data_IF_273043738981
#
_entry.id   IF_273043738981
#
_cell.length_a   1.000
_cell.length_b   1.000
_cell.length_c   1.000
_cell.angle_alpha   90.00
_cell.angle_beta   90.00
_cell.angle_gamma   90.00
#
_symmetry.space_group_name_H-M   'P 1'
#
loop_
_entity.id
_entity.type
_entity.pdbx_description
1 polymer ?
#
# COMPACT_ATOMS: atom_id res chain seq x y z
N UNK A 1 12.15 27.53 -37.57
CA UNK A 1 11.98 26.44 -36.77
C UNK A 1 10.96 27.10 -36.20
N UNK A 2 10.07 26.27 -35.92
CA UNK A 2 8.02 26.66 -34.56
C UNK A 2 9.23 26.70 -33.63
N UNK A 3 8.54 28.44 -32.78
CA UNK A 3 9.49 28.21 -31.38
C UNK A 3 8.96 27.30 -30.55
N UNK A 4 7.91 26.39 -30.21
CA UNK A 4 7.55 25.55 -29.85
C UNK A 4 8.47 24.28 -30.01
N UNK A 5 8.87 24.14 -31.44
CA UNK A 5 10.00 23.06 -31.26
C UNK A 5 11.32 23.18 -30.98
N UNK A 6 11.78 24.70 -30.97
CA UNK A 6 13.29 24.75 -30.25
C UNK A 6 12.64 24.80 -28.88
N UNK A 7 12.39 25.66 -28.52
CA UNK A 7 11.22 25.22 -26.48
C UNK A 7 11.71 23.73 -26.37
N UNK A 8 10.83 22.54 -26.97
CA UNK A 8 10.77 21.03 -26.42
C UNK A 8 12.26 20.50 -26.80
N UNK A 9 13.15 21.29 -28.10
CA UNK A 9 14.09 20.71 -27.94
C UNK A 9 15.28 20.75 -26.75
N UNK A 10 14.83 21.88 -26.78
CA UNK A 10 15.97 22.53 -25.15
C UNK A 10 15.54 21.98 -24.36
N UNK A 11 14.15 21.37 -24.08
CA UNK A 11 13.73 21.03 -22.95
C UNK A 11 13.88 19.27 -22.74
N UNK A 12 14.39 18.85 -23.88
CA UNK A 12 14.45 17.32 -24.26
C UNK A 12 16.12 17.05 -24.05
N UNK A 13 16.73 17.96 -24.39
CA UNK A 13 18.52 18.36 -24.33
C UNK A 13 18.75 18.68 -23.02
N UNK A 14 17.56 19.38 -21.68
CA UNK A 14 18.34 19.41 -20.78
C UNK A 14 17.54 18.65 -19.76
N UNK A 15 16.75 18.07 -20.31
CA UNK A 15 16.26 16.51 -19.49
C UNK A 15 16.76 15.09 -19.87
N UNK A 16 17.72 15.04 -20.70
CA UNK A 16 18.31 14.14 -21.23
C UNK A 16 19.91 14.20 -20.41
N UNK A 17 20.41 15.67 -20.19
CA UNK A 17 21.80 16.21 -19.56
C UNK A 17 21.76 15.49 -17.43
N UNK A 18 20.81 16.03 -17.47
CA UNK A 18 20.43 15.95 -16.02
C UNK A 18 20.26 14.25 -15.78
N UNK A 19 19.50 13.89 -16.66
CA UNK A 19 19.42 12.24 -16.73
C UNK A 19 20.70 10.95 -16.53
N UNK A 20 21.45 11.91 -17.52
CA UNK A 20 22.79 11.42 -17.88
C UNK A 20 23.93 11.61 -16.52
N UNK A 21 23.76 12.92 -15.98
CA UNK A 21 24.16 13.45 -14.85
C UNK A 21 23.76 12.86 -13.95
N UNK A 22 22.95 11.90 -13.41
CA UNK A 22 22.21 11.92 -12.43
C UNK A 22 22.68 9.72 -12.82
N UNK A 23 22.63 9.59 -13.79
CA UNK A 23 23.21 8.29 -14.08
C UNK A 23 24.42 7.72 -13.42
N UNK A 24 25.73 9.15 -13.80
CA UNK A 24 26.76 8.80 -13.84
C UNK A 24 27.26 9.34 -12.04
N UNK A 25 26.33 9.74 -11.59
CA UNK A 25 25.94 9.96 -9.96
C UNK A 25 25.88 8.80 -9.09
N UNK A 26 25.56 7.69 -9.71
CA UNK A 26 24.61 6.65 -9.13
C UNK A 26 26.13 5.89 -8.90
N UNK A 27 26.74 5.94 -8.74
CA UNK A 27 28.09 4.68 -8.86
C UNK A 27 27.80 4.96 -7.12
N UNK A 28 27.27 4.23 -6.33
CA UNK A 28 27.33 4.11 -5.03
C UNK A 28 28.12 2.96 -5.17
N UNK A 29 29.61 3.14 -4.45
CA UNK A 29 30.79 2.15 -3.92
C UNK A 29 30.07 1.37 -2.87
N UNK A 30 30.28 -0.10 -3.76
CA UNK A 30 29.73 -1.19 -3.14
C UNK A 30 28.22 -1.33 -3.10
N UNK A 31 27.65 -1.30 -3.88
CA UNK A 31 26.21 -1.93 -4.35
C UNK A 31 26.36 -3.61 -5.18
N UNK A 32 25.55 -4.49 -4.55
CA UNK A 32 25.77 -5.87 -4.80
C UNK A 32 25.53 -5.90 -6.35
N UNK A 33 26.66 -7.20 -7.23
CA UNK A 33 26.58 -7.27 -8.73
C UNK A 33 25.17 -7.03 -9.02
N UNK A 34 25.28 -6.68 -10.35
CA UNK A 34 23.52 -6.72 -10.84
C UNK A 34 23.90 -6.47 -12.68
N UNK A 35 23.11 -6.20 -13.56
CA UNK A 35 23.02 -6.29 -14.99
C UNK A 35 22.81 -5.06 -14.72
N UNK A 36 23.78 -4.21 -16.31
CA UNK A 36 23.64 -2.84 -16.61
C UNK A 36 23.22 -2.02 -16.66
N UNK A 37 22.70 -0.81 -16.00
CA UNK A 37 21.45 -0.60 -16.19
C UNK A 37 21.79 0.57 -17.34
N UNK A 38 20.27 0.56 -18.32
CA UNK A 38 20.18 1.98 -19.06
C UNK A 38 19.95 3.09 -18.35
N UNK A 39 20.30 3.92 -19.12
CA UNK A 39 19.68 5.75 -19.04
C UNK A 39 18.41 5.48 -18.54
N UNK A 40 17.82 6.28 -17.97
CA UNK A 40 16.45 7.04 -17.05
C UNK A 40 15.91 5.84 -16.85
N UNK A 41 15.73 4.57 -17.59
CA UNK A 41 14.75 3.50 -17.42
C UNK A 41 15.30 2.26 -16.62
N UNK A 42 16.46 2.01 -16.62
CA UNK A 42 17.19 1.45 -15.87
C UNK A 42 17.34 -0.36 -16.53
N UNK A 43 16.59 -1.42 -15.81
CA UNK A 43 16.49 -2.15 -15.83
C UNK A 43 14.80 -2.71 -16.54
N UNK A 44 14.48 -1.88 -16.45
CA UNK A 44 13.03 -2.36 -16.85
C UNK A 44 12.23 -2.96 -18.20
N UNK A 45 13.28 -2.97 -19.02
CA UNK A 45 13.18 -3.57 -20.48
C UNK A 45 13.56 -4.92 -20.77
N UNK A 46 14.56 -5.46 -19.64
CA UNK A 46 14.83 -6.85 -19.54
C UNK A 46 13.59 -7.75 -18.22
N UNK A 47 12.56 -6.65 -17.13
CA UNK A 47 12.00 -7.28 -16.83
C UNK A 47 10.73 -7.41 -17.01
N UNK A 48 9.66 -8.85 -17.12
CA UNK A 48 8.61 -8.99 -17.47
C UNK A 48 8.35 -8.65 -16.05
N UNK A 49 7.09 -7.39 -16.56
CA UNK A 49 6.47 -6.40 -15.76
C UNK A 49 5.07 -7.22 -15.48
N UNK A 50 4.87 -8.11 -15.84
CA UNK A 50 3.83 -9.40 -15.69
C UNK A 50 3.92 -9.85 -14.56
N UNK A 51 5.17 -10.48 -14.14
CA UNK A 51 5.46 -11.73 -13.23
C UNK A 51 6.97 -11.14 -13.44
N UNK A 52 7.56 -10.08 -12.42
CA UNK A 52 8.74 -9.65 -12.21
C UNK A 52 9.56 -10.42 -11.24
N UNK A 53 8.91 -11.24 -10.43
CA UNK A 53 8.85 -12.68 -9.58
C UNK A 53 10.19 -13.85 -9.80
N UNK A 54 9.43 -13.82 -11.39
CA UNK A 54 10.30 -15.10 -12.28
C UNK A 54 11.44 -14.52 -12.83
N UNK A 55 11.41 -13.20 -13.60
CA UNK A 55 12.76 -12.91 -13.66
C UNK A 55 13.99 -12.38 -12.59
N UNK A 56 13.12 -11.94 -11.50
CA UNK A 56 14.18 -12.20 -10.42
C UNK A 56 14.91 -13.48 -9.74
N UNK A 57 13.99 -14.60 -10.41
CA UNK A 57 14.55 -15.56 -9.28
C UNK A 57 16.20 -16.10 -10.98
N UNK A 58 15.53 -16.04 -11.61
CA UNK A 58 16.61 -15.59 -13.05
C UNK A 58 17.83 -14.93 -13.03
N UNK A 59 17.74 -14.04 -12.18
CA UNK A 59 18.78 -13.63 -12.09
C UNK A 59 19.54 -13.87 -10.83
N UNK A 60 19.15 -14.10 -10.25
CA UNK A 60 19.57 -14.81 -8.59
C UNK A 60 20.45 -15.86 -8.89
N UNK A 61 19.99 -16.56 -10.08
CA UNK A 61 20.91 -17.94 -10.06
C UNK A 61 22.41 -17.34 -11.23
N UNK A 62 22.17 -16.24 -11.72
CA UNK A 62 23.70 -15.65 -12.10
C UNK A 62 24.30 -14.45 -11.38
N UNK A 63 23.66 -13.74 -10.76
CA UNK A 63 23.96 -12.91 -9.68
C UNK A 63 24.56 -13.38 -8.64
N UNK A 64 23.57 -14.09 -7.92
CA UNK A 64 23.84 -14.81 -6.48
C UNK A 64 22.54 -13.86 -6.08
N UNK A 65 22.36 -14.61 -4.44
CA UNK A 65 20.87 -14.12 -3.74
C UNK A 65 21.08 -12.93 -3.58
N UNK A 66 21.92 -12.21 -3.91
CA UNK A 66 22.02 -10.78 -3.35
C UNK A 66 22.34 -9.96 -4.58
N UNK A 67 21.64 -8.88 -5.41
CA UNK A 67 22.21 -8.53 -6.44
C UNK A 67 21.44 -7.04 -6.34
N UNK A 68 21.40 -6.53 -7.19
CA UNK A 68 20.92 -5.10 -7.60
C UNK A 68 20.48 -4.78 -9.29
N UNK A 69 19.13 -4.13 -9.07
CA UNK A 69 18.28 -4.13 -10.00
C UNK A 69 18.04 -2.43 -10.07
N UNK A 70 18.06 -1.37 -11.13
CA UNK A 70 17.84 -0.47 -11.44
C UNK A 70 16.16 -0.53 -12.29
N UNK A 71 15.03 0.22 -11.66
CA UNK A 71 13.52 0.72 -11.78
C UNK A 71 13.49 1.61 -12.20
N UNK A 72 13.67 2.32 -13.52
CA UNK A 72 13.75 3.61 -13.94
C UNK A 72 15.01 4.12 -13.58
N UNK A 73 14.76 5.34 -12.40
CA UNK A 73 15.95 6.55 -11.86
C UNK A 73 16.36 5.80 -10.43
N UNK A 74 15.73 4.59 -9.92
CA UNK A 74 15.62 4.10 -8.58
C UNK A 74 16.67 2.84 -8.43
N UNK A 75 17.78 3.02 -7.85
CA UNK A 75 18.23 1.92 -7.52
C UNK A 75 17.63 0.72 -6.46
N UNK A 76 17.87 -0.65 -7.27
CA UNK A 76 16.93 -1.12 -5.49
C UNK A 76 17.73 -2.69 -5.72
N UNK A 77 18.31 -3.42 -4.42
CA UNK A 77 18.91 -4.65 -4.05
C UNK A 77 17.65 -5.59 -3.71
N UNK A 78 17.51 -6.61 -4.45
CA UNK A 78 16.81 -7.63 -4.28
C UNK A 78 17.35 -8.81 -3.93
N UNK A 79 16.84 -9.39 -2.95
CA UNK A 79 17.25 -10.49 -1.74
C UNK A 79 16.40 -11.65 -2.28
N UNK A 80 17.35 -12.96 -2.63
CA UNK A 80 16.27 -13.77 -3.47
C UNK A 80 16.32 -15.31 -2.11
N UNK A 81 15.78 -15.98 -1.85
CA UNK A 81 16.18 -17.61 -1.19
C UNK A 81 16.08 -17.39 0.23
N UNK A 82 15.75 -18.23 1.00
CA UNK A 82 15.10 -18.24 2.17
C UNK A 82 15.84 -17.64 3.26
N UNK A 83 17.18 -18.23 3.34
CA UNK A 83 18.31 -17.98 3.96
C UNK A 83 18.81 -16.45 4.10
N UNK A 84 18.91 -15.69 2.99
CA UNK A 84 19.10 -14.18 2.80
C UNK A 84 17.87 -13.10 2.93
N UNK A 85 16.88 -14.04 2.97
CA UNK A 85 15.75 -12.87 3.32
C UNK A 85 15.67 -13.04 4.85
N UNK A 86 15.54 -14.33 5.65
CA UNK A 86 15.41 -14.56 6.90
C UNK A 86 16.39 -13.34 7.46
N UNK A 87 18.00 -13.86 6.93
CA UNK A 87 18.92 -12.71 7.69
C UNK A 87 18.91 -11.47 8.05
N UNK A 88 18.00 -10.38 6.56
CA UNK A 88 17.93 -9.61 6.14
C UNK A 88 16.89 -9.16 7.41
N UNK A 89 15.96 -9.84 7.31
CA UNK A 89 14.65 -9.31 7.87
C UNK A 89 14.11 -9.61 9.14
N UNK A 90 15.51 -10.55 10.05
CA UNK A 90 15.54 -11.23 11.30
C UNK A 90 16.91 -10.62 11.98
N UNK A 91 17.86 -11.09 11.44
CA UNK A 91 18.96 -11.03 12.06
C UNK A 91 19.66 -9.34 12.04
N UNK A 92 19.00 -8.62 10.98
CA UNK A 92 19.67 -7.38 10.56
C UNK A 92 18.17 -6.43 10.30
N UNK A 93 16.75 -6.83 10.91
CA UNK A 93 15.94 -6.41 11.55
C UNK A 93 15.80 -4.77 11.11
N UNK A 94 16.58 -4.30 11.89
CA UNK A 94 16.83 -2.67 12.45
C UNK A 94 17.12 -1.95 11.04
N UNK A 95 18.30 -2.62 10.20
CA UNK A 95 18.49 -1.74 9.34
C UNK A 95 17.32 -2.11 8.00
N UNK A 96 16.60 -2.94 7.91
CA UNK A 96 15.96 -3.17 6.74
C UNK A 96 14.24 -3.12 7.21
N UNK A 97 13.90 -2.12 8.23
CA UNK A 97 12.60 -2.19 8.96
C UNK A 97 12.00 -0.73 8.66
N UNK A 98 12.55 -0.30 7.78
CA UNK A 98 11.91 0.87 7.05
C UNK A 98 11.09 0.81 5.98
N UNK A 99 10.49 1.42 5.39
CA UNK A 99 9.60 1.82 4.20
C UNK A 99 9.83 2.90 3.10
N UNK A 100 10.08 2.14 1.73
CA UNK A 100 10.17 2.91 0.92
C UNK A 100 9.09 3.77 0.42
N UNK A 101 9.39 5.64 0.34
CA UNK A 101 8.27 6.19 -0.08
C UNK A 101 7.87 6.08 -1.04
N UNK A 102 6.59 5.45 -1.45
CA UNK A 102 5.78 5.15 -2.62
C UNK A 102 5.02 6.68 -3.21
N UNK A 103 5.27 7.05 -4.18
CA UNK A 103 4.89 8.96 -4.60
C UNK A 103 3.62 8.56 -4.93
N UNK A 104 2.90 7.79 -5.58
CA UNK A 104 1.42 7.65 -5.27
C UNK A 104 0.77 7.95 -4.05
N UNK A 105 1.00 6.81 -3.13
CA UNK A 105 0.65 6.97 -1.90
C UNK A 105 0.78 7.81 -0.69
N UNK A 106 2.00 8.49 -0.69
CA UNK A 106 2.59 9.92 -0.30
C UNK A 106 2.01 10.70 -0.73
N UNK A 107 1.22 10.92 -2.16
CA UNK A 107 0.19 12.48 -2.33
C UNK A 107 -0.87 12.20 -1.37
N UNK A 108 -1.17 11.10 -1.15
CA UNK A 108 -2.72 11.25 -0.93
C UNK A 108 -2.74 11.15 0.64
N UNK A 109 -2.22 9.78 1.07
CA UNK A 109 -1.71 9.61 2.85
C UNK A 109 -0.52 10.25 3.57
N UNK A 110 -0.08 11.09 2.74
CA UNK A 110 1.51 12.06 3.66
C UNK A 110 2.00 10.99 4.12
N UNK A 111 2.70 9.86 3.93
CA UNK A 111 3.20 9.02 4.49
C UNK A 111 2.66 8.69 6.02
N UNK A 112 1.57 8.92 6.60
CA UNK A 112 0.77 8.90 7.87
C UNK A 112 0.37 7.37 7.90
N UNK A 113 -0.58 6.78 9.14
CA UNK A 113 -0.64 5.44 9.58
C UNK A 113 0.60 4.38 10.02
N UNK A 114 0.42 3.14 9.80
CA UNK A 114 1.40 2.16 9.66
C UNK A 114 1.55 1.18 8.54
N UNK A 115 1.43 1.10 7.54
CA UNK A 115 1.75 1.05 6.45
C UNK A 115 2.91 1.70 5.62
N UNK A 116 2.97 3.17 5.20
CA UNK A 116 3.57 3.38 4.46
C UNK A 116 4.45 4.72 5.82
N UNK A 117 4.42 4.55 6.53
CA UNK A 117 5.40 5.62 7.83
C UNK A 117 6.67 5.39 8.04
N UNK A 118 7.42 5.78 8.52
CA UNK A 118 8.31 5.48 8.65
C UNK A 118 9.18 6.10 10.11
N UNK A 119 10.47 6.22 10.51
CA UNK A 119 10.72 6.62 12.43
C UNK A 119 9.95 6.23 13.12
N UNK A 120 10.42 7.38 14.22
CA UNK A 120 9.21 7.41 15.51
C UNK A 120 8.04 7.55 15.33
N UNK A 121 7.33 8.07 14.55
CA UNK A 121 5.88 7.84 14.01
C UNK A 121 5.40 6.71 13.61
N UNK A 122 6.04 5.90 12.91
CA UNK A 122 5.43 4.18 12.88
C UNK A 122 5.63 3.45 13.85
N UNK A 123 6.66 3.49 14.88
CA UNK A 123 7.00 2.95 15.76
C UNK A 123 5.94 3.10 16.51
N UNK A 124 5.56 4.62 17.14
CA UNK A 124 4.22 4.56 17.98
C UNK A 124 3.04 4.02 17.51
N UNK A 125 2.41 4.52 16.52
CA UNK A 125 1.77 3.85 16.00
C UNK A 125 1.58 2.52 15.73
N UNK A 126 2.37 1.94 15.34
CA UNK A 126 2.60 0.39 15.25
C UNK A 126 2.19 -0.50 16.63
N UNK A 127 2.86 0.43 17.87
CA UNK A 127 3.02 -0.10 18.80
C UNK A 127 1.80 -0.35 19.69
N UNK A 128 0.85 1.34 19.28
CA UNK A 128 -0.20 1.76 19.50
C UNK A 128 -1.92 0.67 18.73
N UNK A 129 -1.41 0.36 17.53
CA UNK A 129 -2.42 -0.30 16.83
C UNK A 129 -2.24 -1.48 17.43
N UNK A 130 -1.25 -2.48 17.39
CA UNK A 130 -1.23 -3.97 18.22
C UNK A 130 -2.13 -3.75 19.57
N UNK A 131 -1.31 -3.40 19.96
CA UNK A 131 -2.00 -3.14 21.69
C UNK A 131 -3.12 -3.23 21.64
N UNK A 132 -4.10 -2.01 20.90
CA UNK A 132 -5.79 -1.74 21.00
C UNK A 132 -5.98 -2.76 20.06
N UNK A 133 -5.58 -3.37 18.83
CA UNK A 133 -5.84 -4.38 18.06
C UNK A 133 -6.31 -5.95 19.14
N UNK A 134 -5.05 -6.38 19.80
CA UNK A 134 -5.31 -7.21 21.32
C UNK A 134 -5.98 -7.50 22.17
N UNK A 135 -6.08 -5.58 22.49
CA UNK A 135 -7.33 -5.57 23.81
C UNK A 135 -8.39 -5.59 22.83
N UNK A 136 -8.89 -5.52 22.20
CA UNK A 136 -10.36 -5.24 20.63
C UNK A 136 -10.87 -6.97 20.34
N UNK A 137 -10.06 -7.77 20.56
CA UNK A 137 -9.82 -8.83 20.01
C UNK A 137 -8.92 -9.86 19.33
N UNK A 138 -7.86 -9.34 18.61
CA UNK A 138 -7.11 -10.20 18.16
C UNK A 138 -6.35 -10.95 19.09
N UNK A 139 -6.62 -12.85 18.70
CA UNK A 139 -6.21 -13.51 19.56
C UNK A 139 -6.95 -13.98 20.54
N UNK A 140 -8.39 -12.96 20.66
CA UNK A 140 -9.19 -13.64 21.71
C UNK A 140 -10.50 -14.28 21.07
N UNK A 141 -11.23 -14.77 22.22
CA UNK A 141 -12.80 -15.21 21.80
C UNK A 141 -13.76 -14.55 20.68
N UNK A 142 -13.48 -13.22 20.97
CA UNK A 142 -14.47 -12.22 20.61
C UNK A 142 -14.28 -11.77 18.89
N UNK A 143 -13.05 -12.18 18.40
CA UNK A 143 -12.90 -12.15 17.12
C UNK A 143 -13.50 -13.22 16.70
N UNK A 144 -13.38 -15.02 17.34
CA UNK A 144 -13.52 -15.94 17.00
C UNK A 144 -15.04 -16.04 16.94
N UNK A 145 -15.80 -15.75 17.63
CA UNK A 145 -17.11 -15.71 17.33
C UNK A 145 -17.34 -14.68 16.17
N UNK A 146 -16.65 -13.22 16.16
CA UNK A 146 -17.29 -12.94 14.71
C UNK A 146 -16.83 -13.55 13.48
N UNK A 147 -15.86 -14.25 13.57
CA UNK A 147 -15.52 -14.72 12.40
C UNK A 147 -16.46 -15.78 12.49
N UNK A 148 -17.10 -17.14 13.11
CA UNK A 148 -18.11 -17.99 13.11
C UNK A 148 -19.19 -17.07 12.72
N UNK A 149 -19.49 -16.25 13.46
CA UNK A 149 -21.09 -15.63 12.56
C UNK A 149 -21.10 -14.97 11.22
N UNK A 150 -19.97 -14.35 10.84
CA UNK A 150 -19.98 -14.07 9.62
C UNK A 150 -19.38 -15.26 8.33
N UNK A 151 -19.24 -16.38 8.70
CA UNK A 151 -18.86 -17.46 8.38
C UNK A 151 -20.31 -17.81 8.20
N UNK A 152 -21.60 -18.22 9.09
CA UNK A 152 -22.51 -18.74 9.00
C UNK A 152 -23.39 -17.69 7.91
N UNK A 153 -23.23 -16.43 8.19
CA UNK A 153 -23.68 -15.56 6.84
C UNK A 153 -23.32 -15.85 5.43
N UNK A 154 -22.21 -16.00 5.51
CA UNK A 154 -21.82 -16.59 4.20
C UNK A 154 -22.06 -17.98 4.21
N UNK A 155 -22.47 -18.30 4.47
CA UNK A 155 -22.85 -20.15 4.21
C UNK A 155 -24.49 -19.63 3.80
N UNK A 156 -25.05 -18.88 4.42
CA UNK A 156 -25.99 -18.69 4.02
C UNK A 156 -26.53 -18.30 2.91
N UNK A 157 -25.74 -16.95 2.77
CA UNK A 157 -25.16 -16.27 1.50
C UNK A 157 -25.27 -17.19 0.15
N UNK A 158 -24.07 -18.49 0.46
CA UNK A 158 -24.09 -19.42 -0.60
C UNK A 158 -25.33 -20.37 -1.00
N UNK A 159 -25.89 -20.57 0.53
CA UNK A 159 -27.02 -21.70 0.28
C UNK A 159 -28.11 -20.82 -1.00
N UNK A 160 -28.33 -19.67 -0.93
CA UNK A 160 -29.46 -18.50 -1.50
C UNK A 160 -29.17 -19.00 -3.16
N UNK A 161 -27.77 -19.31 -3.51
CA UNK A 161 -27.86 -19.64 -4.96
C UNK A 161 -28.66 -20.32 -5.31
N UNK A 162 -29.08 -21.84 -4.39
CA UNK A 162 -29.20 -22.64 -5.31
C UNK A 162 -29.11 -23.49 -6.21
N UNK A 163 -27.46 -23.29 -6.02
CA UNK A 163 -26.64 -24.21 -7.08
C UNK A 163 -26.78 -23.49 -8.52
N UNK A 164 -26.92 -22.41 -8.89
CA UNK A 164 -27.22 -21.63 -9.78
C UNK A 164 -25.71 -21.09 -9.83
N UNK A 165 -24.93 -20.21 -10.74
CA UNK A 165 -23.63 -19.67 -10.93
C UNK A 165 -23.86 -18.79 -10.62
N UNK A 166 -22.53 -17.92 -9.76
CA UNK A 166 -22.58 -16.76 -8.89
C UNK A 166 -21.09 -16.04 -9.20
N UNK A 167 -20.72 -15.42 -9.20
CA UNK A 167 -19.09 -14.44 -8.40
C UNK A 167 -19.27 -14.37 -7.21
N UNK A 168 -18.34 -15.62 -6.37
CA UNK A 168 -17.68 -15.72 -5.23
C UNK A 168 -16.92 -14.75 -4.73
N UNK A 169 -16.22 -13.66 -5.82
CA UNK A 169 -15.03 -13.02 -5.40
C UNK A 169 -16.00 -11.69 -4.33
N UNK A 170 -16.85 -11.47 -4.41
CA UNK A 170 -17.73 -10.39 -4.22
C UNK A 170 -18.16 -10.31 -2.60
N UNK A 171 -19.27 -12.24 -2.33
CA UNK A 171 -19.68 -12.08 -1.08
C UNK A 171 -18.10 -12.62 -0.04
N UNK A 172 -17.31 -13.33 -0.92
CA UNK A 172 -15.88 -13.62 0.12
C UNK A 172 -15.15 -12.31 0.47
N UNK A 173 -15.32 -11.51 -0.30
CA UNK A 173 -14.71 -10.30 0.20
C UNK A 173 -15.46 -8.86 1.38
N UNK A 174 -16.59 -9.43 1.12
CA UNK A 174 -17.49 -8.47 1.66
C UNK A 174 -17.53 -9.39 3.35
N UNK A 175 -17.67 -10.53 3.16
CA UNK A 175 -17.38 -11.09 4.67
C UNK A 175 -15.96 -10.70 5.15
N UNK A 176 -14.42 -10.81 4.72
CA UNK A 176 -13.25 -10.51 4.84
C UNK A 176 -13.76 -8.82 5.39
N UNK A 177 -14.41 -7.81 4.74
CA UNK A 177 -14.02 -6.51 5.40
C UNK A 177 -15.09 -6.58 5.83
N UNK A 178 -16.15 -7.19 6.38
CA UNK A 178 -17.18 -7.79 7.43
C UNK A 178 -16.54 -7.64 8.70
N UNK A 179 -15.41 -8.40 8.47
CA UNK A 179 -14.50 -8.85 10.12
C UNK A 179 -13.82 -7.84 10.13
N UNK A 180 -13.16 -6.84 9.66
CA UNK A 180 -12.62 -5.83 9.39
C UNK A 180 -13.31 -5.11 10.16
N UNK A 181 -14.34 -4.60 9.22
CA UNK A 181 -15.27 -3.31 10.04
C UNK A 181 -15.99 -3.36 10.86
N UNK A 182 -15.91 -4.59 11.46
CA UNK A 182 -16.06 -5.33 12.92
C UNK A 182 -15.36 -4.72 13.88
N UNK A 183 -14.47 -4.87 13.85
CA UNK A 183 -13.33 -4.54 14.70
C UNK A 183 -12.98 -3.49 14.68
N UNK A 184 -13.10 -2.58 13.64
CA UNK A 184 -12.83 -1.08 13.46
C UNK A 184 -13.92 -0.44 14.19
N UNK A 185 -15.43 -0.73 13.63
CA UNK A 185 -16.40 -0.14 14.07
C UNK A 185 -17.79 -0.36 14.84
N UNK A 186 -17.53 -1.63 15.60
CA UNK A 186 -18.22 -2.58 15.95
C UNK A 186 -19.88 -2.86 15.28
N UNK A 187 -19.78 -2.88 13.75
CA UNK A 187 -20.57 -2.74 12.98
C UNK A 187 -20.49 -3.66 11.86
N UNK A 188 -22.01 -4.36 11.71
CA UNK A 188 -21.81 -5.57 10.01
C UNK A 188 -22.66 -5.18 8.99
N UNK A 189 -21.85 -4.60 7.53
CA UNK A 189 -22.99 -4.44 6.74
C UNK A 189 -23.69 -5.86 6.26
N UNK A 190 -24.61 -5.60 5.54
CA UNK A 190 -25.08 -6.93 4.72
C UNK A 190 -24.59 -6.85 3.24
N UNK A 191 -24.24 -7.80 2.72
CA UNK A 191 -23.24 -8.44 1.70
C UNK A 191 -23.79 -7.21 0.61
N UNK A 192 -24.95 -7.11 0.04
CA UNK A 192 -25.59 -5.87 -0.89
C UNK A 192 -25.92 -5.03 -0.44
N UNK A 193 -24.93 -4.22 0.81
CA UNK A 193 -25.34 -3.01 0.96
C UNK A 193 -24.78 -2.41 0.36
N UNK A 194 -24.74 -0.62 -0.57
CA UNK A 194 -24.34 -0.07 -1.41
C UNK A 194 -22.59 0.69 -0.70
N UNK A 195 -23.08 1.17 -0.04
CA UNK A 195 -21.81 1.54 1.20
C UNK A 195 -20.89 0.35 0.80
N UNK A 196 -21.03 -1.01 1.27
CA UNK A 196 -19.50 -1.87 1.33
C UNK A 196 -18.91 -2.15 -0.24
N UNK A 197 -20.23 -2.33 -1.00
CA UNK A 197 -19.46 -2.61 -2.50
C UNK A 197 -19.17 -1.71 -3.05
N UNK A 198 -19.54 -0.61 -2.82
CA UNK A 198 -18.66 1.07 -2.99
C UNK A 198 -17.32 0.82 -2.55
N UNK A 199 -17.40 0.45 -1.33
CA UNK A 199 -16.27 0.66 -0.62
C UNK A 199 -14.68 0.02 -1.24
N UNK A 200 -15.27 -1.47 -1.49
CA UNK A 200 -14.72 -2.82 -1.57
C UNK A 200 -14.13 -2.73 -3.73
N UNK A 201 -15.52 -1.76 -4.27
CA UNK A 201 -14.78 -1.48 -5.60
C UNK A 201 -13.59 -0.15 -5.59
N UNK A 202 -13.59 0.42 -4.63
CA UNK A 202 -12.68 1.60 -4.41
C UNK A 202 -11.53 0.42 -4.43
N UNK A 203 -11.10 0.07 -3.48
CA UNK A 203 -10.14 -0.53 -2.87
C UNK A 203 -9.38 -1.78 -3.84
N UNK A 204 -10.40 -2.95 -4.83
CA UNK A 204 -10.07 -3.50 -5.70
C UNK A 204 -9.83 -2.41 -7.00
N UNK A 205 -10.07 -1.61 -7.26
CA UNK A 205 -9.87 -1.41 -8.41
C UNK A 205 -8.72 -0.38 -8.17
N UNK A 206 -8.18 0.29 -6.58
CA UNK A 206 -6.68 0.47 -6.40
C UNK A 206 -5.53 -0.42 -6.64
N UNK A 207 -6.02 -2.01 -5.71
CA UNK A 207 -4.76 -2.78 -6.05
C UNK A 207 -4.67 -3.20 -7.37
N UNK A 208 -5.59 -3.20 -8.50
CA UNK A 208 -5.32 -3.43 -10.00
C UNK A 208 -4.61 -1.96 -10.34
N UNK A 209 -5.16 -1.13 -10.05
CA UNK A 209 -4.02 -0.15 -10.49
C UNK A 209 -2.91 0.32 -10.61
N UNK A 210 -2.86 -0.11 -9.24
CA UNK A 210 -1.58 -0.22 -8.37
C UNK A 210 0.14 -0.92 -9.06
N UNK A 211 -0.70 -2.21 -9.75
CA UNK A 211 0.70 -2.80 -10.14
C UNK A 211 0.36 -2.42 -11.71
N UNK A 212 -0.19 -1.34 -12.55
CA UNK A 212 0.13 -1.26 -13.87
C UNK A 212 1.30 -0.32 -14.41
N UNK A 213 1.68 -0.46 -15.38
CA UNK A 213 3.03 0.04 -15.68
C UNK A 213 2.73 1.50 -15.62
N UNK A 214 1.67 2.61 -15.86
CA UNK A 214 1.35 3.40 -15.54
C UNK A 214 1.92 4.33 -13.89
N UNK A 215 1.33 3.28 -13.32
CA UNK A 215 1.16 4.07 -11.61
C UNK A 215 2.64 3.35 -11.34
N UNK A 216 3.66 2.53 -12.13
CA UNK A 216 5.16 2.47 -12.06
C UNK A 216 5.60 3.90 -12.78
N UNK A 217 5.37 3.92 -13.48
CA UNK A 217 6.26 5.45 -14.44
C UNK A 217 5.87 6.46 -13.47
N UNK A 218 4.49 6.55 -12.42
CA UNK A 218 4.19 7.68 -11.82
C UNK A 218 5.27 7.53 -10.66
N UNK A 219 5.44 6.30 -10.23
CA UNK A 219 6.22 6.37 -8.87
C UNK A 219 7.95 6.81 -9.06
N UNK A 220 8.06 6.51 -10.65
CA UNK A 220 9.53 6.98 -11.07
C UNK A 220 9.27 8.26 -11.49
N UNK A 221 8.34 9.28 -11.71
CA UNK A 221 8.75 10.25 -12.44
C UNK A 221 7.64 11.43 -11.80
N UNK A 222 7.30 11.54 -10.42
CA UNK A 222 5.66 11.99 -10.12
C UNK A 222 5.37 13.17 -10.72
N UNK A 223 6.41 14.14 -10.67
CA UNK A 223 6.47 15.86 -11.37
C UNK A 223 5.82 15.53 -12.46
N UNK A 224 6.04 14.94 -13.69
CA UNK A 224 6.48 14.95 -14.85
C UNK A 224 4.82 14.15 -14.61
N UNK A 225 5.03 12.95 -14.30
CA UNK A 225 3.27 12.56 -14.39
C UNK A 225 1.89 13.16 -14.03
N UNK A 226 2.42 14.52 -13.34
CA UNK A 226 1.48 14.87 -12.51
C UNK A 226 0.35 15.47 -13.44
N UNK A 227 1.18 16.42 -14.68
CA UNK A 227 0.48 17.04 -15.89
C UNK A 227 -0.07 15.84 -16.45
N UNK A 228 -0.23 14.77 -16.67
CA UNK A 228 -0.63 13.55 -17.26
C UNK A 228 -1.84 13.15 -16.92
N UNK A 229 -3.17 12.84 -17.61
CA UNK A 229 -3.96 11.98 -17.24
C UNK A 229 -3.75 10.64 -16.96
N UNK A 230 -4.66 9.60 -16.07
CA UNK A 230 -4.17 8.46 -16.43
C UNK A 230 -4.42 7.64 -14.97
N UNK A 231 -4.31 6.76 -14.85
CA UNK A 231 -4.49 5.78 -13.55
C UNK A 231 -4.36 6.13 -12.41
N UNK A 232 -3.44 6.93 -12.13
CA UNK A 232 -2.56 7.92 -10.93
C UNK A 232 -3.73 8.55 -10.44
N UNK A 233 -4.49 9.43 -11.40
CA UNK A 233 -5.24 10.11 -10.96
C UNK A 233 -6.83 9.58 -10.46
N UNK A 234 -7.08 8.31 -10.85
CA UNK A 234 -8.46 7.27 -10.52
C UNK A 234 -7.48 6.68 -9.09
N UNK A 235 -6.41 6.34 -8.78
CA UNK A 235 -6.20 6.02 -7.50
C UNK A 235 -6.59 7.23 -6.65
N UNK A 236 -5.98 8.56 -6.94
CA UNK A 236 -5.72 9.76 -5.74
C UNK A 236 -7.50 9.47 -6.16
N UNK A 237 -8.11 10.15 -7.08
CA UNK A 237 -9.76 10.22 -6.56
C UNK A 237 -10.77 9.26 -5.80
N UNK A 238 -9.90 7.52 -5.98
CA UNK A 238 -10.50 6.25 -5.28
C UNK A 238 -10.41 6.89 -3.56
N UNK A 239 -8.81 6.66 -3.57
CA UNK A 239 -8.18 7.19 -1.83
C UNK A 239 -8.75 8.62 -1.39
N UNK A 240 -9.53 9.44 -2.02
CA UNK A 240 -10.21 10.81 -1.19
C UNK A 240 -11.52 10.15 -1.05
N UNK A 241 -12.62 9.34 -2.21
CA UNK A 241 -13.61 9.02 -1.58
C UNK A 241 -13.37 8.05 -0.45
N UNK A 242 -12.80 7.06 -0.41
CA UNK A 242 -12.41 6.18 0.86
C UNK A 242 -12.26 7.02 2.00
N UNK A 243 -11.03 8.19 2.15
CA UNK A 243 -11.26 8.76 3.11
C UNK A 243 -12.05 10.07 4.03
N UNK A 244 -12.40 9.95 2.59
CA UNK A 244 -13.85 10.60 3.35
C UNK A 244 -14.90 9.99 4.08
N UNK A 245 -15.03 9.02 3.53
CA UNK A 245 -15.76 7.67 4.24
C UNK A 245 -15.52 7.42 6.03
N UNK A 246 -14.04 6.80 5.78
CA UNK A 246 -13.56 6.65 6.76
C UNK A 246 -13.52 8.64 7.94
N UNK A 247 -13.26 9.72 7.26
CA UNK A 247 -13.58 10.76 8.00
C UNK A 247 -14.82 10.92 8.47
N UNK A 248 -16.01 10.73 7.62
CA UNK A 248 -17.42 10.86 8.09
C UNK A 248 -17.56 9.89 9.51
N UNK A 249 -17.27 8.64 9.48
CA UNK A 249 -17.77 7.34 10.19
C UNK A 249 -16.49 7.87 11.26
N UNK A 250 -15.54 8.63 11.39
CA UNK A 250 -14.73 8.68 12.29
C UNK A 250 -15.40 9.90 13.59
N UNK A 251 -15.67 10.77 12.35
CA UNK A 251 -16.90 12.61 13.20
C UNK A 251 -18.12 11.58 13.78
N UNK A 252 -18.50 10.74 13.61
CA UNK A 252 -19.69 10.69 14.13
C UNK A 252 -19.09 9.70 15.21
N UNK A 253 -18.75 8.47 14.98
CA UNK A 253 -17.82 8.06 16.62
C UNK A 253 -17.45 9.06 17.34
N UNK A 254 -16.81 10.01 16.99
CA UNK A 254 -16.31 11.13 17.46
C UNK A 254 -17.33 11.72 18.94
N UNK A 255 -18.45 11.62 18.39
CA UNK A 255 -19.86 12.52 18.82
C UNK A 255 -20.28 11.60 20.46
N UNK A 256 -20.14 10.19 19.66
CA UNK A 256 -20.67 8.93 20.57
C UNK A 256 -19.29 8.88 21.90
N UNK A 257 -18.64 8.97 21.86
CA UNK A 257 -17.19 8.63 22.67
C UNK A 257 -17.57 8.77 23.94
N UNK A 258 -17.80 7.49 24.61
CA UNK A 258 -17.13 7.37 25.80
C UNK A 258 -15.89 6.69 26.32
N UNK A 259 -15.34 7.55 26.85
CA UNK A 259 -13.55 7.53 27.08
C UNK A 259 -13.58 6.01 28.00
N UNK A 260 -14.38 5.85 29.19
CA UNK A 260 -14.86 4.43 29.87
C UNK A 260 -15.08 3.33 29.26
N UNK A 261 -15.72 3.76 28.01
CA UNK A 261 -16.16 2.53 27.74
C UNK A 261 -15.96 2.45 25.77
N UNK A 262 -14.30 2.07 25.73
CA UNK A 262 -14.02 2.43 24.58
C UNK A 262 -14.33 0.89 23.98
N UNK A 263 -15.04 1.21 22.45
CA UNK A 263 -15.44 -0.36 21.98
C UNK A 263 -14.97 -0.96 20.61
N UNK A 264 -14.11 -0.17 20.58
CA UNK A 264 -13.02 -0.70 18.72
C UNK A 264 -12.23 0.04 19.11
N UNK A 265 -11.05 -0.03 17.63
CA UNK A 265 -9.88 0.51 17.56
C UNK A 265 -10.14 2.10 17.29
N UNK A 266 -11.17 2.35 17.07
CA UNK A 266 -11.51 4.10 16.62
C UNK A 266 -11.56 4.96 18.32
N UNK A 267 -12.68 4.21 18.68
CA UNK A 267 -12.63 4.94 20.11
C UNK A 267 -10.76 4.55 20.82
N UNK A 268 -10.84 3.76 21.02
CA UNK A 268 -9.24 3.37 21.76
C UNK A 268 -8.25 4.89 20.88
N UNK A 269 -8.31 5.05 19.67
CA UNK A 269 -7.88 6.09 19.00
C UNK A 269 -8.14 7.29 19.18
N UNK A 270 -9.13 7.75 19.66
CA UNK A 270 -10.29 9.05 20.11
C UNK A 270 -9.62 9.35 21.45
N UNK A 271 -9.69 8.09 21.93
CA UNK A 271 -9.32 7.99 23.54
C UNK A 271 -8.08 8.97 23.96
N UNK A 272 -7.10 8.08 23.04
CA UNK A 272 -5.84 8.71 23.50
C UNK A 272 -4.83 9.67 22.74
N UNK A 273 -5.65 10.43 21.65
CA UNK A 273 -5.96 11.36 21.21
C UNK A 273 -6.58 12.34 21.97
N UNK A 274 -7.37 12.35 23.02
CA UNK A 274 -7.70 13.03 24.03
C UNK A 274 -7.16 13.18 24.87
N UNK A 275 -6.08 12.08 25.39
CA UNK A 275 -5.34 11.99 26.79
C UNK A 275 -3.49 12.54 26.21
N UNK A 276 -3.37 12.27 25.07
CA UNK A 276 -2.08 12.95 24.44
C UNK A 276 -2.23 14.90 24.29
N UNK A 277 -3.34 15.65 23.90
CA UNK A 277 -3.73 16.56 24.16
C UNK A 277 -3.60 17.33 25.49
N UNK A 278 -4.08 16.74 26.35
CA UNK A 278 -4.39 17.14 27.76
C UNK A 278 -3.46 16.53 28.50
N UNK A 279 -2.01 15.95 28.01
CA UNK A 279 -1.02 15.98 28.82
C UNK A 279 -0.12 17.06 28.83
N UNK A 280 0.46 17.78 29.78
CA UNK A 280 0.62 18.59 30.01
C UNK A 280 2.57 18.85 29.27
#
# INVERSE_FOLDING_TARGET
MDLVAVLLSVIIILFLVNAFRNYKQGDYKNFPPGPKPLPIIGNVLMLDMSKPHKTFMELSETYGPVFSVQIGMTKTVILCGYETVKDALINHADAFSDRPSIPVFAKVLRNYGVIFSNGENWKVMRRFTLSALRDYGMGKKVIENKIIEEAECLVQKLKSYEGKSFNDFTSINAAVANIIVSILLSHRFDYEDPTILRLMGLVNENVRLVGSPWVQMYNSFPSLMDLLPGAHRTIFGNMRKFLEFIRATFMKQKKDLDVNDQRNLVDAFLAKQQEVRHAP
#
